data_IF_160100865743
#
_entry.id   IF_160100865743
#
_cell.length_a   1.000
_cell.length_b   1.000
_cell.length_c   1.000
_cell.angle_alpha   90.00
_cell.angle_beta   90.00
_cell.angle_gamma   90.00
#
_symmetry.space_group_name_H-M   'P 1'
#
loop_
_entity.id
_entity.type
_entity.pdbx_description
1 polymer ?
#
# COMPACT_ATOMS: atom_id res chain seq x y z
N UNK A 1 -36.41 -7.01 19.04
CA UNK A 1 -34.73 -7.46 18.85
C UNK A 1 -34.11 -6.91 20.00
N UNK A 2 -33.81 -7.66 21.36
CA UNK A 2 -32.67 -7.42 22.21
C UNK A 2 -31.84 -6.67 21.58
N UNK A 3 -31.60 -5.53 21.34
CA UNK A 3 -30.16 -5.01 21.81
C UNK A 3 -29.19 -5.33 22.31
N UNK A 4 -28.00 -5.90 21.55
CA UNK A 4 -27.05 -6.53 22.44
C UNK A 4 -26.40 -4.87 23.07
N UNK A 5 -26.41 -5.12 24.44
CA UNK A 5 -25.32 -4.15 25.01
C UNK A 5 -24.18 -4.41 24.93
N UNK A 6 -23.20 -3.82 23.88
CA UNK A 6 -21.88 -4.08 24.07
C UNK A 6 -21.26 -2.90 24.69
N UNK A 7 -20.58 -2.87 25.42
CA UNK A 7 -20.13 -1.91 26.27
C UNK A 7 -18.60 -1.86 26.03
N UNK A 8 -18.07 -0.65 26.82
CA UNK A 8 -16.27 -0.87 26.61
C UNK A 8 -16.04 -1.67 27.71
N UNK A 9 -16.68 -1.77 28.50
CA UNK A 9 -15.95 -3.19 29.61
C UNK A 9 -16.46 -4.28 29.22
N UNK A 10 -16.83 -4.48 28.18
CA UNK A 10 -17.44 -6.08 27.91
C UNK A 10 -16.37 -6.15 26.68
N UNK A 11 -16.05 -5.04 26.00
CA UNK A 11 -14.78 -4.73 25.13
C UNK A 11 -13.47 -5.06 25.90
N UNK A 12 -12.69 -4.73 26.91
CA UNK A 12 -11.84 -5.30 27.63
C UNK A 12 -11.69 -6.64 28.50
N UNK A 13 -12.61 -7.13 28.53
CA UNK A 13 -12.96 -8.21 29.25
C UNK A 13 -12.66 -9.31 28.17
N UNK A 14 -13.08 -9.18 26.64
CA UNK A 14 -13.21 -9.91 25.59
C UNK A 14 -11.49 -10.06 25.06
N UNK A 15 -11.28 -8.65 25.42
CA UNK A 15 -9.70 -8.55 24.53
C UNK A 15 -8.52 -8.98 25.48
N UNK A 16 -8.97 -8.75 26.96
CA UNK A 16 -7.93 -9.63 28.17
C UNK A 16 -7.94 -11.18 27.92
N UNK A 17 -9.34 -11.45 27.82
CA UNK A 17 -9.64 -13.40 27.45
C UNK A 17 -8.98 -14.02 26.21
N UNK A 18 -8.42 -12.43 25.06
CA UNK A 18 -8.39 -13.25 23.85
C UNK A 18 -6.84 -12.67 23.37
N UNK A 19 -6.21 -12.25 24.53
CA UNK A 19 -5.07 -11.49 24.19
C UNK A 19 -4.25 -12.32 23.92
N UNK A 20 -3.74 -13.68 24.31
CA UNK A 20 -2.80 -14.81 23.72
C UNK A 20 -3.44 -15.77 22.53
N UNK A 21 -4.38 -15.40 22.09
CA UNK A 21 -4.83 -16.00 20.67
C UNK A 21 -4.64 -14.44 19.67
N UNK A 22 -4.97 -13.26 20.36
CA UNK A 22 -4.32 -12.40 18.96
C UNK A 22 -2.58 -12.43 19.32
N UNK A 23 -1.81 -12.79 20.34
CA UNK A 23 -0.47 -12.63 19.79
C UNK A 23 -0.04 -13.50 18.97
N UNK A 24 -0.52 -14.97 19.57
CA UNK A 24 -0.14 -15.74 18.33
C UNK A 24 -0.38 -15.43 16.63
N UNK A 25 -1.64 -14.94 16.66
CA UNK A 25 -2.12 -14.43 15.28
C UNK A 25 -1.15 -13.70 14.47
N UNK A 26 -1.02 -12.61 15.70
CA UNK A 26 0.31 -11.39 15.34
C UNK A 26 1.82 -12.31 14.58
N UNK A 27 2.03 -13.20 15.58
CA UNK A 27 3.20 -13.68 15.78
C UNK A 27 3.19 -14.82 13.73
N UNK A 28 2.11 -15.49 13.58
CA UNK A 28 1.54 -16.08 12.48
C UNK A 28 1.83 -15.09 11.07
N UNK A 29 0.84 -13.52 11.75
CA UNK A 29 0.83 -12.83 10.50
C UNK A 29 2.33 -12.04 10.67
N UNK A 30 3.71 -11.96 11.17
CA UNK A 30 5.16 -11.99 11.06
C UNK A 30 5.65 -12.31 10.18
N UNK A 31 5.42 -13.90 10.21
CA UNK A 31 5.60 -14.83 9.01
C UNK A 31 5.75 -14.74 7.60
N UNK A 32 4.18 -14.28 7.58
CA UNK A 32 3.22 -14.28 6.45
C UNK A 32 3.73 -12.84 5.89
N UNK A 33 4.10 -11.91 6.61
CA UNK A 33 4.68 -10.42 6.07
C UNK A 33 6.03 -10.99 5.81
N UNK A 34 7.04 -11.79 6.09
CA UNK A 34 8.61 -12.15 5.82
C UNK A 34 8.39 -12.59 4.63
N UNK A 35 7.52 -13.30 3.97
CA UNK A 35 7.60 -14.27 3.42
C UNK A 35 6.90 -13.31 2.04
N UNK A 36 5.87 -12.36 2.27
CA UNK A 36 5.36 -11.33 1.33
C UNK A 36 6.35 -10.72 1.22
N UNK A 37 7.17 -9.86 1.79
CA UNK A 37 8.33 -9.31 1.75
C UNK A 37 9.63 -9.58 0.84
N UNK A 38 9.74 -10.43 1.29
CA UNK A 38 10.81 -11.52 0.36
C UNK A 38 10.20 -11.90 -1.35
N UNK A 39 9.20 -12.30 -1.37
CA UNK A 39 8.61 -11.91 -2.81
C UNK A 39 8.35 -10.67 -3.51
N UNK A 40 8.02 -10.04 -2.64
CA UNK A 40 8.03 -8.26 -2.95
C UNK A 40 9.10 -7.87 -3.83
N UNK A 41 10.48 -8.05 -3.05
CA UNK A 41 12.03 -8.04 -3.74
C UNK A 41 12.04 -8.67 -4.24
N UNK A 42 11.62 -9.95 -5.13
CA UNK A 42 11.99 -10.76 -5.53
C UNK A 42 11.73 -10.02 -7.34
N UNK A 43 9.99 -9.80 -7.26
CA UNK A 43 9.65 -9.19 -8.71
C UNK A 43 9.41 -7.55 -8.00
N UNK A 44 9.46 -6.30 -7.41
CA UNK A 44 10.04 -5.21 -7.28
C UNK A 44 11.71 -5.20 -6.65
N UNK A 45 12.94 -5.57 -7.35
CA UNK A 45 13.92 -5.50 -7.06
C UNK A 45 14.43 -4.19 -6.88
N UNK A 46 15.52 -3.43 -5.63
CA UNK A 46 15.53 -2.56 -5.86
C UNK A 46 16.48 -1.47 -7.13
N UNK A 47 16.80 -2.35 -7.80
CA UNK A 47 17.15 -1.60 -9.11
C UNK A 47 15.84 -1.33 -9.87
N UNK A 48 14.96 -2.17 -10.05
CA UNK A 48 13.49 -1.87 -10.71
C UNK A 48 12.88 -0.56 -10.29
N UNK A 49 13.09 -0.55 -8.80
CA UNK A 49 12.58 0.71 -8.07
C UNK A 49 13.14 1.99 -8.79
N UNK A 50 14.34 2.07 -9.07
CA UNK A 50 14.84 3.13 -9.29
C UNK A 50 14.63 3.20 -10.53
N UNK A 51 14.56 2.25 -12.12
CA UNK A 51 14.61 2.37 -13.17
C UNK A 51 13.56 2.28 -13.66
N UNK A 52 12.27 1.74 -12.76
CA UNK A 52 10.77 1.72 -13.58
C UNK A 52 10.27 3.18 -14.04
N UNK A 53 9.46 3.00 -15.04
CA UNK A 53 8.36 4.03 -15.95
C UNK A 53 7.56 4.66 -14.94
N UNK A 54 6.91 5.88 -15.00
CA UNK A 54 5.68 6.08 -14.11
C UNK A 54 4.33 5.14 -14.10
N UNK A 55 4.45 4.63 -15.46
CA UNK A 55 2.91 4.21 -15.88
C UNK A 55 3.43 2.42 -15.21
N UNK A 56 4.73 2.26 -14.71
CA UNK A 56 4.68 0.78 -13.95
C UNK A 56 4.08 0.92 -12.85
N UNK A 57 4.78 2.58 -12.12
CA UNK A 57 4.32 3.04 -11.02
C UNK A 57 3.19 3.13 -10.71
N UNK A 58 1.97 4.05 -11.38
CA UNK A 58 0.76 4.63 -11.40
C UNK A 58 -0.19 3.28 -11.04
N UNK A 59 -1.54 3.49 -10.48
CA UNK A 59 -2.72 2.76 -11.07
C UNK A 59 -3.24 3.84 -11.88
N UNK A 60 -4.34 2.90 -12.62
CA UNK A 60 -5.11 3.28 -13.79
C UNK A 60 -4.72 3.58 -15.27
N UNK A 61 -3.40 3.88 -14.96
CA UNK A 61 -2.65 3.93 -16.64
C UNK A 61 -1.50 2.58 -16.41
N UNK A 62 -1.23 2.31 -18.22
CA UNK A 62 -0.32 1.37 -18.71
C UNK A 62 -1.27 -0.43 -18.91
N UNK A 63 -0.47 -1.21 -18.36
CA UNK A 63 -0.64 -2.52 -19.48
C UNK A 63 -1.79 -3.55 -17.83
N UNK A 64 -3.09 -3.65 -17.80
CA UNK A 64 -3.83 -4.16 -16.99
C UNK A 64 -3.55 -4.37 -15.60
N UNK A 65 -3.37 -3.23 -14.63
CA UNK A 65 -3.53 -4.21 -13.54
C UNK A 65 -1.46 -4.44 -12.68
N UNK A 66 -0.55 -3.80 -13.95
CA UNK A 66 0.70 -4.42 -13.15
C UNK A 66 1.65 -3.52 -12.54
N UNK A 67 1.08 -2.49 -11.99
CA UNK A 67 1.95 -1.27 -11.27
C UNK A 67 2.06 -1.76 -10.27
N UNK A 68 3.22 -0.73 -9.75
CA UNK A 68 3.30 -0.82 -8.09
C UNK A 68 2.64 -0.79 -7.32
N UNK A 69 1.80 0.30 -7.15
CA UNK A 69 0.51 0.75 -6.71
C UNK A 69 -0.85 0.26 -6.74
N UNK A 70 -0.81 -0.53 -7.79
CA UNK A 70 -2.16 -1.52 -8.30
C UNK A 70 -1.62 -2.76 -7.15
N UNK A 71 -0.39 -3.09 -7.17
CA UNK A 71 0.43 -4.27 -6.78
C UNK A 71 0.19 -4.19 -5.07
N UNK A 72 0.48 -3.06 -4.37
CA UNK A 72 -0.03 -2.85 -3.02
C UNK A 72 -1.38 -2.06 -2.87
N UNK A 73 -2.15 -1.80 -3.17
CA UNK A 73 -3.40 -1.62 -3.57
C UNK A 73 -4.74 -2.69 -3.59
N UNK A 74 -4.29 -3.70 -4.99
CA UNK A 74 -5.57 -4.21 -5.11
C UNK A 74 -5.02 -5.90 -5.37
N UNK A 75 -3.39 -5.95 -5.72
CA UNK A 75 -2.58 -6.91 -5.86
C UNK A 75 -2.11 -8.16 -5.26
N UNK A 76 -0.89 -8.84 -5.34
CA UNK A 76 -0.34 -9.38 -4.98
C UNK A 76 -0.29 -9.22 -3.11
N UNK A 77 0.37 -7.79 -3.04
CA UNK A 77 1.16 -7.11 -1.86
C UNK A 77 0.06 -6.24 -1.44
N UNK A 78 -1.12 -6.31 -1.44
CA UNK A 78 -2.69 -5.83 -0.39
C UNK A 78 -2.62 -5.79 1.05
N UNK A 79 -1.88 -7.10 1.41
CA UNK A 79 -1.66 -7.59 2.64
C UNK A 79 -0.87 -7.35 3.13
N UNK A 80 0.43 -7.28 2.65
CA UNK A 80 2.05 -6.80 3.40
C UNK A 80 1.84 -5.48 4.49
N UNK A 81 1.93 -6.06 5.53
CA UNK A 81 1.66 -5.22 6.95
C UNK A 81 0.35 -5.10 6.78
N UNK A 82 0.22 -3.78 7.34
CA UNK A 82 -1.26 -3.04 7.02
C UNK A 82 -1.45 -2.78 5.74
N UNK A 83 -2.32 -3.70 5.33
CA UNK A 83 -3.03 -3.14 3.82
C UNK A 83 -3.17 -1.82 3.41
N UNK A 84 -2.95 -1.37 2.49
CA UNK A 84 -3.55 0.28 2.09
C UNK A 84 -4.66 0.41 1.22
N UNK A 85 -5.63 -0.60 1.68
CA UNK A 85 -6.70 -0.39 1.11
C UNK A 85 -8.13 0.83 1.11
N UNK A 86 -8.59 1.52 0.55
CA UNK A 86 -9.47 2.51 0.54
C UNK A 86 -9.17 3.90 0.45
N UNK A 87 -9.43 4.97 0.25
CA UNK A 87 -9.36 6.50 -0.41
C UNK A 87 -9.61 6.37 -1.86
N UNK A 88 -8.39 7.68 -2.11
CA UNK A 88 -8.31 8.31 -2.89
C UNK A 88 -6.73 7.27 -3.71
N UNK A 89 -5.94 6.87 -4.80
CA UNK A 89 -4.96 7.44 -4.85
C UNK A 89 -4.00 7.90 -5.21
N UNK A 90 -4.26 9.53 -4.73
CA UNK A 90 -3.66 10.43 -4.32
C UNK A 90 -2.97 10.03 -2.71
N UNK A 91 -3.11 9.16 -2.21
CA UNK A 91 -2.27 8.76 -1.46
C UNK A 91 -1.30 8.41 -1.42
N UNK A 92 -0.80 8.08 -2.85
CA UNK A 92 1.00 7.49 -3.46
C UNK A 92 1.33 8.70 -3.98
N UNK A 93 1.36 9.93 -3.34
CA UNK A 93 2.35 10.91 -4.12
C UNK A 93 2.10 11.22 -5.81
N UNK A 94 1.44 10.64 -6.29
CA UNK A 94 1.23 10.95 -7.79
C UNK A 94 0.63 9.81 -8.46
N UNK A 95 -0.30 10.05 -8.92
CA UNK A 95 -1.26 9.21 -10.05
C UNK A 95 -1.56 9.73 -10.71
N UNK A 96 -2.18 8.75 -11.79
CA UNK A 96 -2.96 8.77 -13.46
C UNK A 96 -4.31 9.25 -13.22
N UNK A 97 -4.73 10.57 -13.18
CA UNK A 97 -6.40 11.14 -13.29
C UNK A 97 -6.54 10.79 -14.95
N UNK A 98 -7.88 9.77 -14.97
CA UNK A 98 -8.30 8.97 -15.65
C UNK A 98 -9.35 10.09 -16.95
N UNK A 99 -9.89 11.27 -15.98
CA UNK A 99 -10.31 11.95 -16.64
C UNK A 99 -10.33 13.18 -17.54
N UNK A 100 -8.90 13.58 -16.61
CA UNK A 100 -7.98 14.57 -17.19
C UNK A 100 -7.04 14.02 -18.56
N UNK A 101 -6.85 12.71 -18.27
CA UNK A 101 -5.39 12.76 -18.56
C UNK A 101 -4.13 12.87 -18.42
N UNK A 102 -3.92 13.20 -17.30
CA UNK A 102 -2.87 13.85 -16.71
C UNK A 102 -2.47 13.09 -15.01
N UNK A 103 -1.36 13.38 -15.23
CA UNK A 103 -0.33 12.92 -13.89
C UNK A 103 -0.91 13.80 -12.79
N UNK A 104 -1.30 13.19 -11.27
CA UNK A 104 -1.51 14.48 -10.44
C UNK A 104 -0.89 14.44 -8.86
N UNK A 105 -0.93 15.35 -8.40
CA UNK A 105 -0.19 15.14 -6.97
C UNK A 105 -1.31 14.31 -6.19
N UNK A 106 -0.80 15.24 -4.57
CA UNK A 106 -2.00 14.49 -3.56
C UNK A 106 -3.00 15.62 -3.69
N UNK A 107 -2.65 16.93 -3.57
CA UNK A 107 -3.63 18.04 -3.57
C UNK A 107 -4.37 17.75 -4.97
N UNK A 108 -4.35 16.92 -5.52
CA UNK A 108 -5.39 16.89 -7.01
C UNK A 108 -4.67 17.80 -8.30
N UNK A 109 -3.56 18.33 -8.22
CA UNK A 109 -2.86 19.47 -9.16
C UNK A 109 -1.88 18.51 -10.24
N UNK A 110 -1.93 19.32 -11.51
CA UNK A 110 -1.42 18.92 -12.52
C UNK A 110 0.10 19.16 -12.23
N UNK A 111 0.94 17.93 -12.33
CA UNK A 111 2.13 18.68 -11.71
C UNK A 111 3.05 18.83 -13.16
N UNK A 112 4.20 20.06 -13.05
CA UNK A 112 4.68 20.47 -14.25
C UNK A 112 6.09 19.66 -14.61
N UNK A 113 6.51 19.25 -13.54
CA UNK A 113 7.49 18.83 -13.07
C UNK A 113 7.90 17.40 -12.73
N UNK A 114 7.25 16.63 -13.76
CA UNK A 114 7.30 14.67 -13.53
C UNK A 114 8.39 14.09 -13.31
N UNK A 115 9.00 14.39 -14.10
CA UNK A 115 10.20 13.52 -14.14
C UNK A 115 11.01 13.62 -12.74
N UNK A 116 10.99 14.81 -12.70
CA UNK A 116 12.14 15.65 -11.03
C UNK A 116 11.11 14.69 -9.84
N UNK A 117 10.13 15.20 -10.31
CA UNK A 117 9.56 14.92 -8.71
C UNK A 117 9.19 13.38 -8.22
N UNK A 118 9.03 12.55 -9.84
CA UNK A 118 8.88 11.13 -10.11
C UNK A 118 10.86 10.31 -9.36
N UNK A 119 11.61 11.32 -10.18
CA UNK A 119 12.84 10.54 -9.31
C UNK A 119 12.82 10.32 -7.86
N UNK A 120 12.81 11.92 -7.84
CA UNK A 120 12.75 12.48 -6.20
C UNK A 120 11.79 10.60 -5.58
N UNK A 121 10.62 10.57 -5.76
CA UNK A 121 9.81 9.75 -5.35
C UNK A 121 10.58 8.45 -5.60
N UNK A 122 11.29 7.89 -6.31
CA UNK A 122 11.89 6.39 -6.65
C UNK A 122 13.20 6.62 -5.42
N UNK A 123 13.29 7.45 -5.54
CA UNK A 123 14.68 7.64 -4.19
C UNK A 123 14.70 7.25 -3.05
N UNK A 124 13.49 8.01 -2.79
CA UNK A 124 12.66 8.07 -1.13
C UNK A 124 11.61 6.86 -1.03
N UNK A 125 11.90 6.03 -2.37
CA UNK A 125 11.16 4.61 -1.89
C UNK A 125 12.05 3.60 -1.77
N UNK A 126 13.36 3.62 -2.76
CA UNK A 126 14.26 3.16 -2.39
C UNK A 126 15.00 3.12 -1.18
N UNK A 127 15.12 4.31 -0.37
CA UNK A 127 15.66 3.98 1.16
C UNK A 127 14.41 3.60 2.20
N UNK A 128 13.30 3.38 2.23
CA UNK A 128 12.59 3.35 2.96
C UNK A 128 12.58 1.31 2.73
N UNK A 129 12.60 0.95 1.91
CA UNK A 129 12.82 -0.26 1.11
C UNK A 129 14.10 -1.25 1.60
N UNK A 130 15.82 -0.12 1.69
CA UNK A 130 16.51 -1.20 1.68
C UNK A 130 16.78 -1.46 3.37
#
# INVERSE_FOLDING_TARGET
MNKRKVSLEDFYKWYSLNKEELLNKATVGEKFNDKLKEEFLQEWPLDRILTMSIDEYVIGKGQQNKSLCYALEKGKYKNLFLGISGGSASKFGIYWNKKTNKYKDQANNEISELDQRFSKLKSDLYEIIK
#
